data_IF_957781144369
#
_entry.id   IF_957781144369
#
_cell.length_a   1.000
_cell.length_b   1.000
_cell.length_c   1.000
_cell.angle_alpha   90.00
_cell.angle_beta   90.00
_cell.angle_gamma   90.00
#
_symmetry.space_group_name_H-M   'P 1'
#
loop_
_entity.id
_entity.type
_entity.pdbx_description
1 polymer ?
#
# COMPACT_ATOMS: atom_id res chain seq x y z
N UNK A 1 -76.58 -20.48 73.26
CA UNK A 1 -75.13 -20.31 72.77
C UNK A 1 -74.49 -21.04 72.80
N UNK A 2 -74.20 -21.49 71.66
CA UNK A 2 -72.92 -22.97 71.67
C UNK A 2 -72.08 -22.37 71.08
N UNK A 3 -70.50 -22.79 71.95
CA UNK A 3 -69.45 -22.44 71.39
C UNK A 3 -68.79 -23.44 70.69
N UNK A 4 -68.00 -23.56 69.50
CA UNK A 4 -67.08 -24.53 68.91
C UNK A 4 -66.21 -24.26 68.75
N UNK A 5 -65.41 -25.30 69.43
CA UNK A 5 -64.10 -25.32 69.45
C UNK A 5 -63.70 -26.12 68.08
N UNK A 6 -63.18 -25.08 67.59
CA UNK A 6 -62.34 -25.55 66.19
C UNK A 6 -60.69 -26.14 66.27
N UNK A 7 -60.24 -27.39 65.85
CA UNK A 7 -59.18 -28.29 65.94
C UNK A 7 -58.33 -28.15 65.21
N UNK A 8 -56.76 -27.48 65.60
CA UNK A 8 -55.74 -26.47 64.38
C UNK A 8 -55.22 -28.33 63.74
N UNK A 9 -54.63 -28.99 62.74
CA UNK A 9 -54.49 -29.39 62.66
C UNK A 9 -52.73 -29.66 62.25
N UNK A 10 -51.97 -30.25 62.72
CA UNK A 10 -50.40 -30.71 62.63
C UNK A 10 -49.67 -30.19 61.56
N UNK A 11 -48.71 -29.36 61.81
CA UNK A 11 -47.96 -28.92 60.55
C UNK A 11 -46.64 -30.08 60.45
N UNK A 12 -46.38 -30.48 59.02
CA UNK A 12 -45.77 -31.37 58.42
C UNK A 12 -44.29 -30.60 57.95
N UNK A 13 -43.52 -30.97 58.99
CA UNK A 13 -42.55 -30.39 58.66
C UNK A 13 -41.71 -31.06 57.52
N UNK A 14 -41.22 -30.72 56.41
CA UNK A 14 -40.49 -31.60 55.12
C UNK A 14 -39.30 -30.36 55.00
N UNK A 15 -38.49 -31.48 55.35
CA UNK A 15 -36.73 -30.72 55.74
C UNK A 15 -36.27 -30.73 54.33
N UNK A 16 -36.42 -29.86 53.26
CA UNK A 16 -36.18 -30.17 52.04
C UNK A 16 -34.40 -30.01 52.15
N UNK A 17 -33.92 -30.49 51.92
CA UNK A 17 -31.97 -31.24 51.73
C UNK A 17 -32.02 -30.55 50.37
N UNK A 18 -30.97 -28.90 50.23
CA UNK A 18 -30.93 -28.19 49.02
C UNK A 18 -29.25 -28.77 48.89
N UNK A 19 -29.53 -29.45 47.76
CA UNK A 19 -27.81 -30.03 47.32
C UNK A 19 -27.27 -28.79 46.87
N UNK A 20 -26.75 -28.12 47.50
CA UNK A 20 -25.80 -26.85 46.57
C UNK A 20 -24.75 -27.78 45.58
N UNK A 21 -25.46 -28.11 44.41
CA UNK A 21 -24.24 -28.60 43.16
C UNK A 21 -23.45 -27.04 42.71
N UNK A 22 -22.23 -27.09 43.73
CA UNK A 22 -21.00 -26.22 42.88
C UNK A 22 -20.51 -26.41 41.51
N UNK A 23 -20.83 -25.56 40.64
CA UNK A 23 -20.92 -26.14 39.24
C UNK A 23 -19.00 -25.45 39.51
N UNK A 24 -17.82 -26.03 39.32
CA UNK A 24 -16.93 -25.71 39.20
C UNK A 24 -16.81 -25.45 38.04
N UNK A 25 -16.47 -23.99 37.30
CA UNK A 25 -16.48 -23.35 36.07
C UNK A 25 -15.00 -23.36 36.05
N UNK A 26 -14.56 -24.42 35.56
CA UNK A 26 -12.93 -24.69 34.85
C UNK A 26 -13.04 -23.73 33.79
N UNK A 27 -12.47 -22.84 34.15
CA UNK A 27 -12.12 -21.75 33.25
C UNK A 27 -10.62 -22.60 32.20
N UNK A 28 -11.20 -23.22 30.84
CA UNK A 28 -10.73 -23.71 29.50
C UNK A 28 -10.04 -22.60 29.42
N UNK A 29 -8.33 -22.67 29.95
CA UNK A 29 -7.00 -21.79 29.31
C UNK A 29 -7.26 -22.09 28.08
N UNK A 30 -7.73 -21.10 27.33
CA UNK A 30 -7.70 -21.27 25.41
C UNK A 30 -6.35 -21.33 25.41
N UNK A 31 -5.53 -22.17 25.05
CA UNK A 31 -4.44 -22.23 24.39
C UNK A 31 -4.19 -21.09 23.28
N UNK A 32 -3.38 -20.29 23.20
CA UNK A 32 -3.49 -19.21 22.39
C UNK A 32 -2.16 -19.15 21.47
N UNK A 33 -1.66 -20.77 21.60
CA UNK A 33 -0.30 -20.82 20.18
C UNK A 33 -1.09 -21.52 19.22
N UNK A 34 -0.62 -20.25 18.36
CA UNK A 34 -1.40 -20.64 17.20
C UNK A 34 -0.93 -21.92 16.30
N UNK A 35 -1.58 -23.06 15.99
CA UNK A 35 -0.94 -24.23 14.91
C UNK A 35 -1.70 -23.56 13.22
N UNK A 36 0.06 -23.99 12.55
CA UNK A 36 -0.56 -23.53 11.10
C UNK A 36 0.85 -23.89 10.68
N UNK A 37 0.64 -24.17 9.54
CA UNK A 37 2.46 -24.13 8.25
C UNK A 37 3.40 -23.28 8.62
N UNK A 38 4.28 -23.38 9.20
CA UNK A 38 5.42 -22.87 9.35
C UNK A 38 5.66 -21.71 8.64
N UNK A 39 6.39 -20.43 8.68
CA UNK A 39 6.13 -19.52 7.91
C UNK A 39 7.25 -19.74 6.73
N UNK A 40 7.06 -19.76 5.67
CA UNK A 40 8.47 -19.64 4.77
C UNK A 40 9.78 -18.92 5.20
N UNK A 41 10.80 -19.28 5.16
CA UNK A 41 12.16 -18.37 5.40
C UNK A 41 12.27 -17.95 4.21
N UNK A 42 12.46 -16.50 3.85
CA UNK A 42 12.92 -15.35 2.70
C UNK A 42 14.22 -14.96 3.59
N UNK A 43 15.39 -15.08 2.46
CA UNK A 43 16.30 -14.46 3.02
C UNK A 43 16.05 -12.55 2.77
N UNK A 44 16.02 -11.74 3.82
CA UNK A 44 15.89 -10.17 3.65
C UNK A 44 16.54 -9.82 2.85
N UNK A 45 16.04 -8.48 2.69
CA UNK A 45 16.83 -7.48 1.86
C UNK A 45 18.37 -7.57 2.42
N UNK A 46 19.48 -7.56 1.69
CA UNK A 46 20.81 -6.81 1.97
C UNK A 46 20.46 -5.16 1.64
N UNK A 47 21.39 -4.63 2.13
CA UNK A 47 22.01 -3.07 1.84
C UNK A 47 21.55 -2.41 0.68
N UNK A 48 21.76 -3.47 -0.30
CA UNK A 48 21.59 -3.35 -2.15
C UNK A 48 20.87 -4.98 -3.03
N UNK A 49 20.39 -5.88 -1.94
CA UNK A 49 19.53 -6.90 -2.69
C UNK A 49 18.51 -7.27 -2.43
N UNK A 50 17.92 -7.10 -3.21
CA UNK A 50 15.94 -7.29 -3.15
C UNK A 50 15.88 -9.04 -2.30
N UNK A 51 14.85 -9.09 -1.75
CA UNK A 51 14.66 -10.36 -1.00
C UNK A 51 14.51 -11.53 -1.71
N UNK A 52 14.57 -12.77 -1.18
CA UNK A 52 14.77 -14.02 -2.18
C UNK A 52 13.37 -14.27 -2.98
N UNK A 53 12.33 -13.60 -2.16
CA UNK A 53 11.05 -13.52 -2.83
C UNK A 53 10.35 -12.90 -3.61
N UNK A 54 11.44 -11.77 -4.23
CA UNK A 54 11.01 -10.63 -4.32
C UNK A 54 10.98 -10.72 -6.44
N UNK A 55 10.08 -10.25 -7.04
CA UNK A 55 10.17 -9.94 -7.98
C UNK A 55 10.74 -8.60 -8.80
N UNK A 56 12.26 -9.03 -9.40
CA UNK A 56 12.83 -7.32 -9.64
C UNK A 56 12.19 -7.05 -10.69
N UNK A 57 12.28 -5.80 -10.64
CA UNK A 57 11.79 -5.25 -11.38
C UNK A 57 12.57 -4.30 -12.87
N UNK A 58 13.75 -4.16 -12.11
CA UNK A 58 14.80 -3.25 -12.68
C UNK A 58 16.52 -3.58 -11.73
N UNK A 59 17.25 -4.33 -12.64
CA UNK A 59 18.43 -4.74 -11.93
C UNK A 59 20.12 -3.74 -12.25
N UNK A 60 19.37 -2.91 -12.88
CA UNK A 60 20.48 -2.22 -13.70
C UNK A 60 21.03 -2.57 -15.31
N UNK A 61 20.03 -4.03 -15.05
CA UNK A 61 20.40 -4.95 -16.80
C UNK A 61 19.31 -4.43 -18.24
N UNK A 62 18.43 -4.52 -17.96
CA UNK A 62 17.80 -3.93 -18.71
C UNK A 62 15.96 -3.38 -18.47
N UNK A 63 15.21 -2.99 -19.59
CA UNK A 63 14.06 -2.70 -18.88
C UNK A 63 12.77 -4.35 -19.36
N UNK A 64 13.25 -5.34 -19.24
CA UNK A 64 12.32 -6.22 -19.90
C UNK A 64 11.24 -6.25 -19.19
N UNK A 65 10.78 -5.83 -17.84
CA UNK A 65 9.77 -5.98 -16.96
C UNK A 65 9.11 -4.37 -17.61
N UNK A 66 9.20 -3.50 -18.17
CA UNK A 66 8.56 -2.29 -18.63
C UNK A 66 8.22 -2.23 -19.62
N UNK A 67 6.81 -1.53 -20.12
CA UNK A 67 6.63 -1.06 -21.53
C UNK A 67 5.96 0.40 -21.39
N UNK A 68 5.71 0.99 -22.44
CA UNK A 68 5.71 2.18 -22.65
C UNK A 68 4.12 2.32 -22.29
N UNK A 69 3.87 3.38 -21.34
CA UNK A 69 2.60 3.72 -20.64
C UNK A 69 1.53 4.20 -21.93
N UNK A 70 0.40 3.65 -22.16
CA UNK A 70 -0.54 3.77 -23.45
C UNK A 70 -0.18 2.89 -24.76
N UNK A 71 0.66 2.19 -24.00
CA UNK A 71 0.81 1.05 -25.64
C UNK A 71 1.82 -0.06 -24.84
N UNK A 72 2.15 -0.96 -25.91
CA UNK A 72 2.50 -2.04 -25.44
C UNK A 72 3.96 -2.47 -25.99
N UNK A 73 5.03 -1.16 -26.62
CA UNK A 73 6.48 -1.25 -26.70
C UNK A 73 6.95 -1.36 -26.15
N UNK A 74 8.34 -1.58 -26.41
CA UNK A 74 9.18 -1.84 -24.84
C UNK A 74 9.40 -0.39 -24.27
N UNK A 75 9.89 -0.44 -22.76
CA UNK A 75 10.44 0.97 -22.28
C UNK A 75 11.42 1.37 -23.19
N UNK A 76 11.82 2.66 -23.47
CA UNK A 76 13.15 3.19 -23.95
C UNK A 76 13.64 4.16 -23.18
N UNK A 77 13.80 3.83 -21.47
CA UNK A 77 14.53 5.04 -21.12
C UNK A 77 16.01 4.67 -20.79
N UNK A 78 17.07 5.62 -20.52
CA UNK A 78 17.86 5.13 -21.19
C UNK A 78 18.53 4.47 -19.55
N UNK A 79 19.60 3.27 -20.24
CA UNK A 79 20.56 2.38 -19.01
C UNK A 79 21.62 2.78 -19.01
N UNK A 80 22.62 3.38 -18.49
CA UNK A 80 24.00 3.52 -18.33
C UNK A 80 24.39 3.30 -16.68
N UNK A 81 25.44 2.57 -16.30
CA UNK A 81 26.08 1.79 -14.92
C UNK A 81 25.26 1.42 -14.43
N UNK A 82 24.20 1.00 -14.62
CA UNK A 82 23.51 0.03 -13.76
C UNK A 82 22.30 0.83 -13.32
N UNK A 83 21.81 1.74 -14.00
CA UNK A 83 21.00 3.50 -13.71
C UNK A 83 20.45 3.47 -14.82
N UNK A 84 18.57 3.36 -14.55
CA UNK A 84 17.69 3.96 -15.99
C UNK A 84 17.23 5.72 -15.72
N UNK A 85 17.16 5.99 -16.55
CA UNK A 85 16.96 7.88 -16.39
C UNK A 85 16.19 8.19 -17.38
N UNK A 86 14.91 9.07 -16.50
CA UNK A 86 14.26 9.85 -17.32
C UNK A 86 14.91 10.73 -18.17
N UNK A 87 14.54 10.78 -19.31
CA UNK A 87 15.25 11.82 -20.45
C UNK A 87 13.73 12.71 -20.53
N UNK A 88 13.93 13.50 -20.89
CA UNK A 88 12.63 14.16 -21.66
C UNK A 88 11.85 14.25 -22.68
N UNK A 89 11.20 13.64 -22.71
CA UNK A 89 9.86 13.21 -24.14
C UNK A 89 9.95 11.55 -24.18
N UNK A 90 10.80 10.94 -23.05
CA UNK A 90 11.21 9.50 -22.87
C UNK A 90 10.01 8.62 -22.84
N UNK A 91 8.96 9.16 -22.63
CA UNK A 91 7.25 8.73 -22.17
C UNK A 91 7.77 8.06 -20.69
N UNK A 92 6.30 8.27 -19.64
CA UNK A 92 5.51 7.58 -18.93
C UNK A 92 6.02 5.72 -19.22
N UNK A 93 6.51 5.12 -18.22
CA UNK A 93 7.11 3.23 -18.10
C UNK A 93 5.83 3.32 -17.30
N UNK A 94 5.00 1.49 -17.59
CA UNK A 94 4.32 0.73 -16.71
C UNK A 94 4.53 -0.47 -16.84
N UNK A 95 4.53 -1.41 -15.70
CA UNK A 95 4.82 -2.99 -15.59
C UNK A 95 3.96 -3.60 -16.54
N UNK A 96 4.55 -4.80 -16.82
CA UNK A 96 3.89 -5.77 -17.73
C UNK A 96 3.13 -6.60 -16.53
N UNK A 97 3.41 -6.91 -15.90
CA UNK A 97 2.45 -7.33 -14.52
C UNK A 97 1.80 -6.34 -13.91
N UNK A 98 0.69 -6.44 -13.19
CA UNK A 98 -0.60 -6.03 -12.72
C UNK A 98 -0.03 -7.04 -11.15
N UNK A 99 -0.09 -5.57 -10.22
CA UNK A 99 -0.03 -6.12 -8.65
C UNK A 99 -0.98 -5.70 -8.06
N UNK A 100 -1.38 -6.46 -6.72
CA UNK A 100 -2.34 -6.07 -6.05
C UNK A 100 -1.69 -5.20 -4.91
N UNK A 101 -1.94 -6.08 -3.53
CA UNK A 101 -1.16 -5.94 -2.41
C UNK A 101 0.20 -5.84 -2.57
N UNK A 102 0.89 -5.05 -1.69
CA UNK A 102 2.67 -5.75 -2.17
C UNK A 102 3.76 -4.51 -1.17
N UNK A 103 4.44 -5.00 -1.57
CA UNK A 103 5.56 -4.24 -0.50
C UNK A 103 6.81 -4.16 -1.88
N UNK A 104 6.81 -2.66 -2.30
CA UNK A 104 7.58 -2.04 -3.36
C UNK A 104 9.02 -1.43 -2.88
N UNK A 105 10.19 -1.06 -3.50
CA UNK A 105 10.91 -1.03 -2.99
C UNK A 105 12.26 -0.03 -4.47
N UNK A 106 12.22 1.11 -4.09
CA UNK A 106 12.72 1.66 -5.58
C UNK A 106 13.86 2.74 -4.77
N UNK A 107 15.19 2.94 -5.63
CA UNK A 107 15.53 4.01 -5.63
C UNK A 107 15.66 5.06 -6.39
N UNK A 108 16.10 6.75 -5.89
CA UNK A 108 15.95 6.99 -7.30
C UNK A 108 16.79 8.56 -6.92
N UNK A 109 16.92 9.48 -8.09
CA UNK A 109 17.46 10.63 -7.47
C UNK A 109 17.22 11.63 -8.48
N UNK A 110 17.39 12.82 -8.30
CA UNK A 110 17.15 14.05 -8.87
C UNK A 110 18.52 14.23 -9.36
N UNK A 111 18.78 15.21 -10.71
CA UNK A 111 20.00 15.47 -10.99
C UNK A 111 21.07 16.41 -9.97
N UNK A 112 22.38 16.53 -9.78
CA UNK A 112 22.75 17.10 -8.98
C UNK A 112 22.85 18.74 -9.32
N UNK A 113 22.36 18.44 -10.36
CA UNK A 113 22.01 20.31 -11.01
C UNK A 113 20.99 21.27 -10.62
N UNK A 114 20.87 21.84 -10.27
CA UNK A 114 19.06 22.21 -9.38
C UNK A 114 19.03 23.39 -10.86
N UNK A 115 17.80 22.65 -11.58
CA UNK A 115 17.04 23.78 -12.61
C UNK A 115 15.75 23.67 -12.19
N UNK A 116 15.13 24.86 -12.00
CA UNK A 116 13.84 25.10 -11.61
C UNK A 116 13.54 25.50 -10.54
N UNK A 117 12.17 25.13 -9.99
CA UNK A 117 11.70 25.65 -8.55
C UNK A 117 10.15 24.80 -8.67
N UNK A 118 10.37 24.50 -6.82
CA UNK A 118 8.79 23.59 -6.61
C UNK A 118 8.51 22.83 -7.41
N UNK A 119 7.62 22.42 -8.21
CA UNK A 119 7.03 21.04 -8.91
C UNK A 119 8.02 21.07 -10.21
N UNK A 120 8.97 22.07 -10.90
CA UNK A 120 9.70 21.97 -11.72
C UNK A 120 10.98 21.63 -11.47
N UNK A 121 11.53 21.27 -10.09
CA UNK A 121 12.74 20.76 -9.65
C UNK A 121 12.61 19.46 -9.72
N UNK A 122 13.19 18.55 -10.76
CA UNK A 122 13.51 16.86 -10.58
C UNK A 122 12.19 16.14 -9.89
N UNK A 123 10.73 16.53 -10.96
CA UNK A 123 9.53 15.64 -10.71
C UNK A 123 9.38 14.65 -11.43
N UNK A 124 9.00 13.46 -10.92
CA UNK A 124 8.73 12.48 -11.34
C UNK A 124 7.49 11.45 -10.07
N UNK A 125 7.17 10.43 -10.49
CA UNK A 125 6.32 9.90 -9.78
C UNK A 125 6.17 8.35 -9.69
N UNK A 126 5.91 7.48 -8.72
CA UNK A 126 5.72 6.28 -9.02
C UNK A 126 4.16 6.35 -8.55
N UNK A 127 3.58 5.52 -9.58
CA UNK A 127 1.84 5.12 -9.81
C UNK A 127 1.83 3.54 -9.00
N UNK A 128 1.32 3.88 -8.03
CA UNK A 128 0.50 2.70 -7.36
C UNK A 128 -0.85 2.12 -8.37
N UNK A 129 -0.91 0.85 -8.97
CA UNK A 129 -2.00 0.84 -9.55
C UNK A 129 -2.04 1.55 -10.98
N UNK A 130 -0.93 2.22 -11.27
CA UNK A 130 -1.12 3.50 -12.32
C UNK A 130 -2.13 4.70 -12.00
N UNK A 131 -2.45 4.32 -10.96
CA UNK A 131 -3.55 5.46 -10.53
C UNK A 131 -3.28 6.49 -8.77
N UNK A 132 -2.51 5.89 -8.25
CA UNK A 132 -2.04 6.58 -7.25
C UNK A 132 -0.86 6.76 -6.90
N UNK A 133 -0.58 8.32 -7.36
CA UNK A 133 0.94 8.74 -6.70
C UNK A 133 1.30 8.65 -5.82
N UNK A 134 2.48 8.14 -5.47
CA UNK A 134 3.65 8.82 -4.46
C UNK A 134 4.74 9.73 -4.70
N UNK A 135 4.83 10.73 -4.33
CA UNK A 135 5.04 11.87 -5.16
C UNK A 135 6.61 11.54 -5.34
N UNK A 136 7.42 12.15 -6.21
CA UNK A 136 8.97 11.85 -6.69
C UNK A 136 9.17 13.49 -6.94
N UNK A 137 9.55 14.37 -6.05
CA UNK A 137 10.72 15.42 -6.28
C UNK A 137 11.41 15.69 -5.62
N UNK A 138 12.51 16.51 -6.37
CA UNK A 138 14.09 17.19 -5.32
C UNK A 138 13.39 18.10 -4.26
N UNK A 139 12.94 17.67 -3.12
CA UNK A 139 12.33 18.51 -2.30
C UNK A 139 13.18 18.79 -0.75
N UNK A 140 14.41 18.77 -1.26
CA UNK A 140 15.66 19.71 -0.43
C UNK A 140 15.83 20.93 -0.63
N UNK A 141 15.44 21.74 0.06
CA UNK A 141 15.22 23.06 0.41
C UNK A 141 14.53 23.85 -0.89
N UNK A 142 13.28 23.32 -0.94
CA UNK A 142 12.30 23.43 -2.62
C UNK A 142 10.87 23.70 -1.69
N UNK A 143 10.66 24.81 -1.68
CA UNK A 143 9.35 25.29 -1.39
C UNK A 143 8.23 25.16 -2.32
N UNK A 144 7.56 24.30 -1.98
CA UNK A 144 6.29 24.05 -2.31
C UNK A 144 4.89 24.03 -2.13
N UNK A 145 3.51 23.82 -2.52
CA UNK A 145 2.48 23.28 -1.58
C UNK A 145 2.52 21.82 -1.02
N UNK A 146 2.31 21.59 0.32
CA UNK A 146 3.00 20.43 1.05
C UNK A 146 2.69 19.31 0.76
N UNK A 147 1.20 18.93 -0.06
CA UNK A 147 0.45 17.95 -0.92
C UNK A 147 1.36 17.16 -1.73
N UNK A 148 2.66 18.01 -2.50
CA UNK A 148 3.16 17.97 -3.58
C UNK A 148 4.52 17.81 -3.21
N UNK A 149 4.92 17.61 -2.13
CA UNK A 149 6.56 17.42 -1.96
C UNK A 149 6.94 15.91 -1.93
N UNK A 150 7.97 15.25 -2.07
CA UNK A 150 8.12 14.05 -2.06
C UNK A 150 8.13 13.11 -0.94
N UNK A 151 7.20 11.76 -1.36
CA UNK A 151 6.33 11.25 -0.18
C UNK A 151 5.47 11.54 -0.08
N UNK A 152 4.76 12.72 -0.52
CA UNK A 152 2.82 12.97 -0.75
C UNK A 152 2.12 11.64 -1.32
N UNK A 153 0.98 11.20 -0.96
CA UNK A 153 -0.07 10.89 -1.96
C UNK A 153 -0.39 12.41 -2.57
N UNK A 154 -0.38 12.44 -3.79
CA UNK A 154 -0.21 13.80 -4.21
C UNK A 154 -1.99 14.32 -4.37
N UNK A 155 -1.47 15.28 -4.03
CA UNK A 155 -2.93 16.36 -3.83
C UNK A 155 -4.09 15.57 -2.42
N UNK A 156 -3.61 14.54 -1.88
CA UNK A 156 -4.37 14.07 -0.70
C UNK A 156 -4.04 14.19 0.12
N UNK A 157 -2.70 13.79 0.70
CA UNK A 157 -1.58 13.48 2.04
C UNK A 157 -0.10 14.22 1.63
N UNK A 158 0.21 15.10 2.64
CA UNK A 158 1.19 15.45 2.76
C UNK A 158 2.01 14.48 3.44
N UNK A 159 3.34 14.45 3.35
CA UNK A 159 4.55 13.61 4.15
C UNK A 159 4.45 14.09 5.58
N UNK A 160 4.64 13.31 6.66
CA UNK A 160 4.56 13.79 7.89
C UNK A 160 5.69 14.63 7.95
N UNK A 161 6.80 14.18 7.48
CA UNK A 161 8.23 15.07 7.62
C UNK A 161 8.68 15.51 6.41
N UNK A 162 9.52 16.08 5.95
CA UNK A 162 10.68 16.14 4.62
C UNK A 162 11.85 15.24 5.07
N UNK A 163 12.39 13.94 4.67
CA UNK A 163 12.88 13.18 4.56
C UNK A 163 13.94 13.22 3.76
N UNK A 164 14.16 14.09 2.43
CA UNK A 164 14.93 14.34 1.28
C UNK A 164 16.07 14.57 1.34
N UNK A 165 16.89 13.97 1.10
CA UNK A 165 19.03 14.43 0.86
C UNK A 165 18.98 15.38 -0.54
N UNK A 166 20.07 15.76 -0.48
CA UNK A 166 20.16 17.18 -1.16
C UNK A 166 20.35 16.43 -2.57
N UNK A 167 20.05 17.12 -3.68
CA UNK A 167 20.13 16.96 -5.45
C UNK A 167 21.39 15.96 -5.58
N UNK A 168 21.21 15.45 -6.55
CA UNK A 168 22.56 14.39 -6.87
C UNK A 168 22.71 13.02 -5.75
N UNK A 169 22.31 13.20 -4.66
CA UNK A 169 21.68 12.15 -3.47
C UNK A 169 20.81 10.68 -3.90
N UNK A 170 21.24 9.75 -3.62
CA UNK A 170 19.99 8.52 -4.05
C UNK A 170 19.16 8.48 -2.80
N UNK A 171 17.75 8.68 -2.82
CA UNK A 171 16.71 8.38 -2.03
C UNK A 171 15.87 6.87 -2.69
N UNK A 172 15.60 6.85 -1.18
CA UNK A 172 14.84 5.32 -1.07
C UNK A 172 13.52 5.54 -0.86
N UNK A 173 12.85 4.71 -1.12
CA UNK A 173 11.32 4.39 -1.29
C UNK A 173 10.92 3.36 -0.56
N UNK A 174 10.71 3.03 0.56
CA UNK A 174 9.82 1.56 0.81
C UNK A 174 8.46 1.59 1.02
N UNK A 175 7.38 0.85 0.43
CA UNK A 175 6.13 1.50 0.77
C UNK A 175 5.31 -0.02 0.72
N UNK A 176 4.39 -0.16 1.26
CA UNK A 176 3.30 -1.36 1.29
C UNK A 176 2.50 -0.33 1.23
N UNK A 177 1.94 -1.01 0.00
CA UNK A 177 0.53 -0.66 -0.34
C UNK A 177 -0.82 -2.17 -0.11
N UNK A 178 -1.72 -1.48 -0.13
CA UNK A 178 -2.82 -2.38 0.13
C UNK A 178 -4.12 -1.84 -0.62
N UNK A 179 -4.04 -2.69 -1.83
CA UNK A 179 -4.93 -2.46 -2.93
C UNK A 179 -6.57 -2.48 -2.01
N UNK A 180 -7.35 -1.67 -3.33
CA UNK A 180 -8.57 -1.39 -2.91
C UNK A 180 -9.46 -2.67 -3.29
N UNK A 181 -10.07 -3.24 -2.44
CA UNK A 181 -11.33 -4.08 -2.93
C UNK A 181 -12.53 -3.76 -3.42
N UNK A 182 -12.73 -4.24 -4.21
CA UNK A 182 -14.32 -4.10 -5.38
C UNK A 182 -14.96 -5.17 -4.97
N UNK A 183 -16.56 -5.40 -5.26
CA UNK A 183 -17.41 -6.14 -4.95
C UNK A 183 -17.81 -6.64 -6.87
N UNK A 184 -18.65 -7.31 -6.82
CA UNK A 184 -18.88 -8.02 -8.06
C UNK A 184 -19.86 -7.43 -9.10
N UNK A 185 -20.25 -5.98 -8.68
CA UNK A 185 -20.92 -4.77 -9.70
C UNK A 185 -20.01 -3.60 -9.03
N UNK A 186 -18.76 -3.79 -8.82
CA UNK A 186 -17.90 -2.45 -9.18
C UNK A 186 -17.87 -1.17 -8.17
N UNK A 187 -18.76 -1.55 -7.12
CA UNK A 187 -18.55 -0.94 -6.01
C UNK A 187 -17.54 -1.13 -5.25
N UNK A 188 -16.76 0.01 -4.84
CA UNK A 188 -16.07 -0.21 -3.64
C UNK A 188 -15.88 -0.93 -2.41
N UNK A 189 -15.22 -2.32 -1.87
CA UNK A 189 -16.04 -2.54 -0.83
C UNK A 189 -14.96 -1.90 0.51
N UNK A 190 -13.32 -1.38 0.14
CA UNK A 190 -12.34 -1.28 0.55
C UNK A 190 -11.31 -0.25 -0.06
N UNK A 191 -11.28 0.75 0.44
CA UNK A 191 -10.20 1.88 0.30
C UNK A 191 -8.96 1.48 -0.17
N UNK A 192 -7.85 1.63 -1.09
CA UNK A 192 -6.83 1.49 -0.84
C UNK A 192 -5.68 2.34 0.72
N UNK A 193 -4.58 1.39 1.22
CA UNK A 193 -3.69 2.26 2.32
C UNK A 193 -2.53 1.99 1.99
N UNK A 194 -1.67 3.12 2.26
CA UNK A 194 -0.48 3.27 2.16
C UNK A 194 0.19 3.79 3.11
N UNK A 195 1.68 2.86 3.22
CA UNK A 195 2.29 3.06 4.41
C UNK A 195 4.09 3.43 3.40
N UNK A 196 4.17 5.13 3.52
CA UNK A 196 5.65 5.18 2.79
C UNK A 196 6.93 5.42 3.86
N UNK A 197 7.53 4.87 3.69
CA UNK A 197 9.24 5.19 4.34
C UNK A 197 10.19 5.58 2.94
N UNK A 198 10.63 6.94 3.33
CA UNK A 198 11.39 7.35 2.62
C UNK A 198 12.59 7.72 3.54
N UNK A 199 13.57 7.06 3.07
CA UNK A 199 15.41 7.02 3.17
C UNK A 199 15.28 6.37 4.46
N UNK A 200 14.71 5.55 5.51
CA UNK A 200 14.34 5.26 5.90
C UNK A 200 13.11 5.79 7.35
N UNK A 201 12.92 6.71 7.27
CA UNK A 201 11.54 7.61 7.45
C UNK A 201 10.47 7.58 6.97
N UNK A 202 9.29 7.05 8.04
CA UNK A 202 8.03 7.13 7.89
C UNK A 202 7.32 8.54 7.20
N UNK A 203 6.84 8.30 6.08
CA UNK A 203 6.39 10.39 6.31
C UNK A 203 4.72 9.83 5.03
N UNK A 204 4.36 8.37 5.32
CA UNK A 204 2.47 7.97 4.97
C UNK A 204 3.10 7.03 5.98
N UNK A 205 1.92 6.75 7.24
CA UNK A 205 1.68 5.67 7.85
C UNK A 205 -0.10 5.13 7.72
N UNK A 206 0.01 4.04 6.75
CA UNK A 206 -1.12 3.32 6.50
C UNK A 206 -2.27 3.90 6.40
N UNK A 207 -2.09 5.18 5.78
CA UNK A 207 -3.00 6.23 5.28
C UNK A 207 -4.01 6.16 4.36
N UNK A 208 -5.82 6.23 4.45
CA UNK A 208 -6.24 5.90 3.25
C UNK A 208 -6.49 6.45 1.82
N UNK A 209 -5.87 5.90 0.51
CA UNK A 209 -6.75 6.87 -0.67
C UNK A 209 -7.78 7.07 -0.47
N UNK A 210 -8.08 8.29 -1.08
CA UNK A 210 -9.47 8.98 -1.10
C UNK A 210 -9.82 8.62 -2.89
N UNK A 211 -9.36 7.74 -3.51
CA UNK A 211 -9.41 7.84 -4.82
C UNK A 211 -8.39 8.03 -5.87
N UNK A 212 -8.25 8.14 -7.61
CA UNK A 212 -7.53 9.11 -8.00
C UNK A 212 -6.69 10.18 -7.63
N UNK A 213 -5.44 10.01 -7.64
CA UNK A 213 -4.45 11.21 -7.46
C UNK A 213 -5.19 12.32 -9.41
N UNK A 214 -4.55 13.42 -8.99
CA UNK A 214 -4.25 14.43 -10.49
C UNK A 214 -6.13 14.85 -10.32
N UNK A 215 -7.20 14.65 -9.57
CA UNK A 215 -8.68 15.25 -9.49
C UNK A 215 -8.64 16.00 -8.68
N UNK A 216 -9.21 17.24 -8.42
CA UNK A 216 -9.60 18.02 -7.47
C UNK A 216 -10.65 17.23 -6.38
N UNK A 217 -11.05 16.71 -6.76
CA UNK A 217 -12.05 15.43 -6.09
C UNK A 217 -12.09 13.99 -6.32
N UNK A 218 -11.04 13.42 -5.75
CA UNK A 218 -10.83 12.33 -5.73
C UNK A 218 -11.90 11.10 -5.74
N UNK A 219 -12.42 10.24 -6.20
CA UNK A 219 -12.87 9.15 -6.12
C UNK A 219 -12.59 7.96 -6.62
N UNK A 220 -13.55 6.99 -6.03
CA UNK A 220 -13.05 5.54 -6.50
C UNK A 220 -14.11 5.08 -8.34
N UNK A 221 -13.30 5.12 -9.10
CA UNK A 221 -14.04 4.89 -10.16
C UNK A 221 -14.29 3.31 -9.70
N UNK A 222 -15.76 3.03 -10.18
CA UNK A 222 -16.42 1.52 -10.70
C UNK A 222 -15.25 0.73 -11.01
N UNK A 223 -14.84 -0.36 -10.57
CA UNK A 223 -14.47 -1.56 -10.98
C UNK A 223 -14.64 -3.10 -11.50
N UNK A 224 -14.90 -3.58 -12.23
CA UNK A 224 -15.61 -4.87 -12.19
C UNK A 224 -16.98 -4.82 -12.83
N UNK A 225 -17.19 -3.41 -13.81
CA UNK A 225 -18.28 -3.90 -14.24
C UNK A 225 -19.07 -5.09 -15.12
N UNK A 226 -20.23 -5.27 -14.65
CA UNK A 226 -21.28 -7.02 -15.28
C UNK A 226 -20.83 -6.81 -16.57
N UNK A 227 -20.66 -8.09 -17.33
CA UNK A 227 -20.49 -8.18 -18.33
C UNK A 227 -21.62 -7.57 -19.87
N UNK A 228 -20.92 -7.08 -20.42
CA UNK A 228 -21.18 -6.87 -22.29
C UNK A 228 -21.04 -4.78 -21.76
N UNK A 229 -20.22 -4.36 -20.86
CA UNK A 229 -19.68 -3.46 -21.38
C UNK A 229 -17.88 -3.24 -22.02
N UNK A 230 -18.01 -2.35 -22.80
CA UNK A 230 -16.96 -3.14 -24.07
C UNK A 230 -15.17 -2.87 -23.00
N UNK A 231 -14.92 -3.14 -21.79
CA UNK A 231 -13.84 -3.41 -21.54
C UNK A 231 -14.15 -4.37 -20.66
N UNK A 232 -13.25 -5.87 -20.95
CA UNK A 232 -13.06 -6.80 -19.69
C UNK A 232 -11.96 -6.00 -18.87
N UNK A 233 -12.47 -5.23 -17.64
CA UNK A 233 -11.83 -5.01 -16.48
C UNK A 233 -11.32 -6.48 -15.52
N UNK A 234 -10.35 -6.38 -15.90
CA UNK A 234 -10.24 -7.11 -14.58
C UNK A 234 -10.21 -6.99 -13.33
N UNK A 235 -11.10 -8.31 -12.57
CA UNK A 235 -11.41 -8.14 -11.57
C UNK A 235 -10.51 -8.63 -10.73
N UNK A 236 -9.38 -8.81 -10.84
CA UNK A 236 -8.57 -9.59 -9.88
C UNK A 236 -7.95 -8.69 -8.62
N UNK A 237 -8.53 -7.01 -9.04
CA UNK A 237 -8.02 -6.20 -8.32
C UNK A 237 -6.24 -5.57 -8.34
N UNK A 238 -5.57 -6.49 -8.68
CA UNK A 238 -4.54 -6.28 -9.70
C UNK A 238 -4.28 -4.93 -10.99
N UNK A 239 -3.42 -4.07 -10.38
CA UNK A 239 -3.37 -3.46 -11.52
C UNK A 239 -1.53 -2.94 -11.94
N UNK A 240 -0.72 -2.38 -13.19
CA UNK A 240 0.46 -2.13 -13.39
C UNK A 240 0.85 -1.42 -12.36
N UNK A 241 2.23 -1.55 -11.88
CA UNK A 241 3.04 -0.06 -11.25
C UNK A 241 3.48 0.99 -12.61
N UNK A 242 3.83 2.24 -12.30
CA UNK A 242 3.76 3.35 -13.36
C UNK A 242 4.92 4.10 -12.45
N UNK A 243 6.11 4.20 -13.78
CA UNK A 243 6.93 5.38 -13.24
C UNK A 243 6.82 6.83 -14.25
N UNK A 244 6.76 7.79 -14.05
CA UNK A 244 6.43 8.74 -14.73
C UNK A 244 7.20 9.82 -15.44
N UNK A 245 7.27 10.00 -16.74
CA UNK A 245 8.36 10.91 -17.06
C UNK A 245 7.69 12.14 -17.16
N UNK A 246 7.71 13.32 -16.17
CA UNK A 246 7.11 14.73 -16.12
C UNK A 246 8.13 15.80 -17.00
N UNK A 247 8.62 15.09 -17.45
CA UNK A 247 9.70 16.51 -18.36
C UNK A 247 10.68 16.62 -17.86
N UNK A 248 11.45 15.94 -16.78
CA UNK A 248 12.58 16.19 -15.91
C UNK A 248 13.48 14.99 -16.00
N UNK A 249 14.84 15.17 -15.51
CA UNK A 249 15.89 14.32 -15.30
C UNK A 249 15.58 13.81 -13.90
N UNK A 250 15.54 12.22 -13.66
CA UNK A 250 15.37 11.25 -12.43
C UNK A 250 15.99 10.53 -12.78
N UNK A 251 16.85 9.48 -12.31
CA UNK A 251 17.36 8.52 -12.66
C UNK A 251 16.91 7.56 -11.36
N UNK A 252 16.57 5.98 -11.98
CA UNK A 252 16.22 5.18 -10.85
C UNK A 252 17.23 3.58 -11.04
N UNK A 253 16.95 3.31 -9.81
CA UNK A 253 17.66 1.57 -9.69
C UNK A 253 17.24 0.64 -8.83
N UNK A 254 17.46 -0.05 -8.25
CA UNK A 254 16.88 -1.09 -7.29
C UNK A 254 15.48 -1.23 -7.29
N UNK A 255 14.82 -1.37 -8.07
CA UNK A 255 13.62 -1.70 -8.40
C UNK A 255 13.26 -2.81 -7.88
N UNK A 256 12.70 -3.53 -6.97
CA UNK A 256 11.79 -4.77 -7.29
C UNK A 256 10.43 -4.91 -5.86
N UNK A 257 9.50 -5.94 -6.23
CA UNK A 257 8.48 -5.49 -5.53
C UNK A 257 7.89 -7.36 -4.86
N UNK A 258 7.38 -7.45 -4.17
CA UNK A 258 7.02 -8.74 -3.36
C UNK A 258 5.54 -8.63 -3.36
N UNK A 259 4.97 -9.72 -3.89
CA UNK A 259 2.94 -9.31 -3.28
C UNK A 259 2.86 -10.06 -1.89
N UNK A 260 2.10 -9.43 -1.64
CA UNK A 260 1.33 -9.84 0.10
C UNK A 260 0.58 -10.75 0.30
#
# INVERSE_FOLDING_TARGET
MKIFFNRVPASVVVTGVLTMMTASLHAQTVDRRQQGPEPAKIEGAGMSAAPSDAIVLFDGSNLDAWVTAGSEEPASWLIEDGVTTVTPGSRTIKTKQAFGDIQLHLEWRPTAVIEGSGQSRGNSGIFLQSIYEVQILDSWENPTYVNGQAGSIYLQHPPLVNAAKPPGDWQSYDIIFKAPVFVSNGKLRSPAYVTVIHNGVVVQNNVELQGATYTPMPEYGARCVPYGQEREQDCSGKMPLTLQDHGQVVSFRNIWVREL
#
